data_IF_005552523158
#
_entry.id   IF_005552523158
#
_cell.length_a   1.000
_cell.length_b   1.000
_cell.length_c   1.000
_cell.angle_alpha   90.00
_cell.angle_beta   90.00
_cell.angle_gamma   90.00
#
_symmetry.space_group_name_H-M   'P 1'
#
loop_
_entity.id
_entity.type
_entity.pdbx_description
1 polymer ?
#
# COMPACT_ATOMS: atom_id res chain seq x y z
N UNK A 1 -24.77 -14.30 15.43
CA UNK A 1 -24.48 -12.76 15.67
C UNK A 1 -24.48 -12.39 13.92
N UNK A 2 -25.51 -12.07 13.94
CA UNK A 2 -25.97 -11.34 12.14
C UNK A 2 -24.62 -10.23 12.19
N UNK A 3 -24.27 -11.07 10.87
CA UNK A 3 -23.45 -10.11 10.17
C UNK A 3 -23.75 -9.28 9.49
N UNK A 4 -23.94 -7.96 10.35
CA UNK A 4 -24.32 -6.50 9.40
C UNK A 4 -23.76 -6.52 8.28
N UNK A 5 -24.08 -6.71 7.26
CA UNK A 5 -24.07 -6.09 6.08
C UNK A 5 -24.13 -4.78 5.72
N UNK A 6 -22.54 -4.44 5.73
CA UNK A 6 -22.39 -2.89 5.16
C UNK A 6 -22.65 -3.34 4.08
N UNK A 7 -23.92 -2.85 3.65
CA UNK A 7 -24.11 -2.10 2.44
C UNK A 7 -23.27 -0.89 1.85
N UNK A 8 -22.10 -1.58 1.53
CA UNK A 8 -20.50 -0.68 1.07
C UNK A 8 -21.40 0.41 0.23
N UNK A 9 -21.76 1.73 0.61
CA UNK A 9 -21.32 2.85 -0.07
C UNK A 9 -20.90 3.08 -1.39
N UNK A 10 -21.64 2.54 -2.38
CA UNK A 10 -21.35 2.42 -3.86
C UNK A 10 -20.91 3.09 -4.88
N UNK A 11 -21.12 4.22 -4.63
CA UNK A 11 -22.10 5.94 -5.52
C UNK A 11 -20.88 6.38 -5.92
N UNK A 12 -19.58 6.29 -5.52
CA UNK A 12 -18.11 6.67 -6.24
C UNK A 12 -18.62 6.41 -7.41
N UNK A 13 -18.82 6.98 -9.00
CA UNK A 13 -18.58 6.41 -10.24
C UNK A 13 -17.34 6.09 -10.53
N UNK A 14 -16.48 5.14 -10.58
CA UNK A 14 -15.55 4.65 -11.13
C UNK A 14 -15.11 5.85 -12.54
N UNK A 15 -13.78 6.57 -12.41
CA UNK A 15 -13.17 6.98 -13.20
C UNK A 15 -12.93 6.37 -14.20
N UNK A 16 -13.17 5.13 -14.82
CA UNK A 16 -13.04 4.30 -15.87
C UNK A 16 -13.68 3.95 -17.57
N UNK A 17 -13.17 4.11 -18.20
CA UNK A 17 -14.08 3.48 -19.66
C UNK A 17 -15.00 2.92 -19.78
N UNK A 18 -16.52 3.49 -19.69
CA UNK A 18 -17.49 2.36 -20.14
C UNK A 18 -18.85 2.63 -19.84
N UNK A 19 -19.73 1.83 -19.84
CA UNK A 19 -20.73 2.53 -19.38
C UNK A 19 -21.35 1.90 -17.90
N UNK A 20 -22.10 2.99 -17.07
CA UNK A 20 -22.25 2.20 -15.54
C UNK A 20 -23.03 0.93 -15.41
N UNK A 21 -22.80 0.88 -14.35
CA UNK A 21 -23.30 -0.58 -13.68
C UNK A 21 -25.02 -0.31 -14.01
N UNK A 22 -25.58 -1.20 -14.82
CA UNK A 22 -27.08 -1.44 -15.28
C UNK A 22 -27.85 -1.85 -13.52
N UNK A 23 -29.14 -1.31 -13.37
CA UNK A 23 -29.47 -2.25 -12.57
C UNK A 23 -29.69 -3.81 -12.31
N UNK A 24 -29.84 -4.32 -13.58
CA UNK A 24 -29.50 -5.61 -13.69
C UNK A 24 -28.45 -6.16 -13.13
N UNK A 25 -27.10 -5.72 -13.56
CA UNK A 25 -25.92 -5.64 -12.93
C UNK A 25 -25.98 -6.07 -11.37
N UNK A 26 -26.43 -4.39 -10.89
CA UNK A 26 -26.88 -4.66 -9.11
C UNK A 26 -27.91 -5.48 -8.41
N UNK A 27 -28.75 -6.02 -9.12
CA UNK A 27 -29.46 -7.19 -8.54
C UNK A 27 -29.01 -8.42 -8.75
N UNK A 28 -28.11 -8.69 -9.87
CA UNK A 28 -27.28 -10.21 -9.77
C UNK A 28 -26.03 -9.96 -8.66
N UNK A 29 -25.06 -8.84 -9.07
CA UNK A 29 -24.23 -8.51 -7.80
C UNK A 29 -24.54 -8.63 -6.15
N UNK A 30 -25.68 -8.35 -6.16
CA UNK A 30 -26.19 -8.46 -4.85
C UNK A 30 -26.82 -9.80 -4.42
N UNK A 31 -27.37 -10.81 -5.26
CA UNK A 31 -27.59 -11.77 -5.21
C UNK A 31 -25.96 -13.09 -5.34
N UNK A 32 -25.41 -12.69 -5.73
CA UNK A 32 -23.77 -13.24 -5.83
C UNK A 32 -23.17 -12.91 -4.19
N UNK A 33 -23.62 -11.49 -3.52
CA UNK A 33 -22.88 -11.31 -2.76
C UNK A 33 -23.80 -12.18 -1.74
N UNK A 34 -24.84 -12.49 -1.63
CA UNK A 34 -25.42 -13.22 -0.62
C UNK A 34 -24.89 -15.03 -0.96
N UNK A 35 -24.57 -14.97 -1.86
CA UNK A 35 -24.83 -17.02 -2.15
C UNK A 35 -23.52 -17.47 -2.73
N UNK A 36 -22.29 -16.53 -3.06
CA UNK A 36 -21.03 -16.84 -3.35
C UNK A 36 -20.11 -17.06 -2.20
N UNK A 37 -19.02 -18.31 -1.96
CA UNK A 37 -17.80 -17.82 -1.02
C UNK A 37 -16.70 -16.78 -1.00
N UNK A 38 -16.45 -15.88 -0.72
CA UNK A 38 -15.73 -15.29 -0.62
C UNK A 38 -14.20 -15.36 0.31
N UNK A 39 -14.42 -16.48 0.77
CA UNK A 39 -13.65 -16.48 2.11
C UNK A 39 -11.55 -16.42 1.79
N UNK A 40 -11.46 -16.20 0.38
CA UNK A 40 -10.11 -15.50 0.18
C UNK A 40 -9.78 -14.31 0.39
N UNK A 41 -10.59 -13.49 0.42
CA UNK A 41 -10.89 -11.78 0.67
C UNK A 41 -10.96 -11.51 1.62
N UNK A 42 -11.37 -12.63 2.96
CA UNK A 42 -11.67 -12.81 4.01
C UNK A 42 -10.30 -11.98 5.17
N UNK A 43 -9.20 -12.68 4.56
CA UNK A 43 -8.12 -12.78 5.01
C UNK A 43 -7.10 -11.03 5.20
N UNK A 44 -7.87 -10.69 4.34
CA UNK A 44 -7.25 -8.76 4.77
C UNK A 44 -7.68 -8.51 5.89
N UNK A 45 -6.60 -7.85 6.50
CA UNK A 45 -6.55 -7.58 8.10
C UNK A 45 -5.80 -6.45 7.78
N UNK A 46 -5.24 -5.65 7.34
CA UNK A 46 -4.50 -4.39 7.52
C UNK A 46 -4.73 -3.73 5.83
N UNK A 47 -5.04 -2.14 6.44
CA UNK A 47 -4.82 -1.29 5.27
C UNK A 47 -3.81 0.04 5.40
N UNK A 48 -2.77 -0.21 4.17
CA UNK A 48 -1.42 0.80 4.66
C UNK A 48 -1.51 1.60 3.55
N UNK A 49 -0.94 2.88 3.80
CA UNK A 49 -0.95 3.83 2.56
C UNK A 49 0.65 4.31 2.77
N UNK A 50 1.23 4.17 1.06
CA UNK A 50 2.55 4.68 1.17
C UNK A 50 2.61 4.87 -0.30
N UNK A 51 4.20 5.84 -1.02
CA UNK A 51 4.46 6.40 -2.51
C UNK A 51 5.20 5.11 -3.17
N UNK A 52 4.49 4.52 -3.93
CA UNK A 52 5.39 3.67 -5.04
C UNK A 52 6.08 4.52 -6.39
N UNK A 53 7.36 4.02 -6.56
CA UNK A 53 8.03 4.89 -7.18
C UNK A 53 8.66 3.87 -8.41
N UNK A 54 8.44 3.99 -9.81
CA UNK A 54 8.72 3.27 -11.17
C UNK A 54 9.98 2.96 -11.14
N UNK A 55 10.44 1.65 -11.05
CA UNK A 55 12.25 1.58 -11.19
C UNK A 55 13.23 2.03 -12.52
N UNK A 56 11.87 2.17 -13.52
CA UNK A 56 12.52 2.62 -14.36
C UNK A 56 12.88 3.76 -15.08
N UNK A 57 11.68 4.54 -14.15
CA UNK A 57 11.56 6.04 -13.92
C UNK A 57 11.59 6.67 -12.53
N UNK A 58 12.45 6.81 -11.54
CA UNK A 58 12.44 6.97 -10.79
C UNK A 58 12.24 8.58 -10.50
N UNK A 59 11.46 9.33 -11.52
CA UNK A 59 11.05 10.77 -10.75
C UNK A 59 9.51 10.92 -11.13
N UNK A 60 9.16 9.42 -11.23
CA UNK A 60 7.20 9.43 -11.45
C UNK A 60 6.81 8.14 -9.87
N UNK A 61 5.95 8.91 -9.18
CA UNK A 61 5.44 7.99 -7.94
C UNK A 61 4.47 7.75 -8.11
N UNK A 62 3.70 7.41 -7.30
CA UNK A 62 1.65 6.32 -7.43
C UNK A 62 1.47 6.51 -6.08
N UNK A 63 1.09 7.39 -5.36
CA UNK A 63 -0.04 6.97 -3.96
C UNK A 63 -0.34 6.01 -4.21
N UNK A 64 -0.39 4.78 -3.20
CA UNK A 64 -0.75 3.74 -3.41
C UNK A 64 -1.68 3.01 -2.19
N UNK A 65 -2.77 2.42 -1.94
CA UNK A 65 -3.63 1.74 -0.60
C UNK A 65 -3.22 0.20 -0.86
N UNK A 66 -2.32 0.08 0.21
CA UNK A 66 -2.33 -1.56 0.23
C UNK A 66 -3.40 -2.07 1.29
N UNK A 67 -4.26 -3.03 0.83
CA UNK A 67 -5.11 -4.16 1.38
C UNK A 67 -4.49 -5.37 1.57
N UNK A 68 -3.64 -5.58 3.02
CA UNK A 68 -2.80 -6.88 2.98
C UNK A 68 -3.58 -8.47 3.93
N UNK A 69 -3.25 -9.18 3.20
CA UNK A 69 -3.37 -10.35 3.52
C UNK A 69 -2.17 -10.81 4.42
N UNK A 70 -2.29 -11.41 5.57
CA UNK A 70 -1.13 -12.37 6.59
C UNK A 70 -0.76 -13.46 5.81
N UNK A 71 -0.07 -13.89 5.44
CA UNK A 71 -0.31 -15.56 4.85
C UNK A 71 0.70 -16.74 6.05
N UNK A 72 1.98 -15.77 6.64
CA UNK A 72 2.35 -16.44 7.36
C UNK A 72 3.41 -15.38 8.79
N UNK A 73 3.97 -15.78 9.18
CA UNK A 73 4.12 -14.62 9.98
C UNK A 73 5.47 -14.19 9.00
N UNK A 74 5.75 -14.72 7.88
CA UNK A 74 7.39 -14.16 7.22
C UNK A 74 6.77 -13.93 6.10
N UNK A 75 5.81 -13.56 5.52
CA UNK A 75 4.94 -13.37 4.02
C UNK A 75 3.24 -12.87 4.08
N UNK A 76 3.79 -11.60 3.79
CA UNK A 76 2.69 -10.96 3.34
C UNK A 76 2.38 -11.09 1.51
N UNK A 77 1.03 -10.26 1.66
CA UNK A 77 0.77 -9.96 0.45
C UNK A 77 -0.68 -8.87 0.21
N UNK A 78 -0.30 -7.88 -0.67
CA UNK A 78 -1.40 -6.90 -1.15
C UNK A 78 -2.11 -6.57 -1.66
N UNK A 79 -3.13 -6.17 -2.30
CA UNK A 79 -3.64 -6.12 -3.63
C UNK A 79 -3.63 -4.32 -3.18
N UNK A 80 -3.53 -3.61 -4.09
CA UNK A 80 -2.83 -2.03 -4.10
C UNK A 80 -3.97 -1.69 -4.89
N UNK A 81 -4.78 -0.48 -4.72
CA UNK A 81 -5.74 0.02 -4.98
C UNK A 81 -4.89 2.06 -4.66
N UNK A 82 -5.21 2.62 -5.98
CA UNK A 82 -5.17 4.16 -6.30
C UNK A 82 -5.58 4.86 -5.34
N UNK A 83 -7.21 4.40 -4.45
CA UNK A 83 -7.66 5.31 -3.75
C UNK A 83 -8.29 4.65 -2.58
N UNK A 84 -8.19 4.80 -1.55
CA UNK A 84 -8.92 4.22 0.14
C UNK A 84 -10.62 4.13 -0.19
N UNK A 85 -11.33 5.21 -1.61
CA UNK A 85 -12.68 5.34 -1.30
C UNK A 85 -13.48 3.99 -2.07
N UNK A 86 -14.79 4.03 -2.48
CA UNK A 86 -15.14 3.02 -3.26
C UNK A 86 -15.23 2.85 -4.75
N UNK A 87 -14.85 2.38 -5.30
CA UNK A 87 -14.50 2.32 -6.35
C UNK A 87 -13.48 2.66 -7.24
N UNK A 88 -12.13 2.57 -5.96
CA UNK A 88 -11.02 2.44 -6.46
C UNK A 88 -10.23 1.34 -7.36
N UNK A 89 -9.58 1.87 -8.25
CA UNK A 89 -9.10 1.02 -9.58
C UNK A 89 -8.31 -0.32 -8.62
N UNK A 90 -8.11 -1.43 -8.76
CA UNK A 90 -7.02 -2.15 -8.90
C UNK A 90 -5.46 -2.00 -9.49
N UNK A 91 -4.31 -1.41 -8.73
CA UNK A 91 -3.73 -1.38 -9.70
C UNK A 91 -2.33 -1.84 -9.66
N UNK A 92 -1.87 -2.85 -8.80
CA UNK A 92 -0.69 -3.97 -7.99
C UNK A 92 -1.41 -4.76 -7.51
N UNK A 93 0.27 -5.20 -7.44
CA UNK A 93 0.51 -6.71 -6.12
C UNK A 93 1.66 -6.20 -5.33
N UNK A 94 1.93 -6.29 -4.46
CA UNK A 94 2.53 -6.32 -3.51
C UNK A 94 3.55 -7.99 -2.75
N UNK A 95 4.21 -8.23 -2.75
CA UNK A 95 4.78 -9.30 -2.02
C UNK A 95 5.53 -8.73 -0.86
N UNK A 96 5.47 -9.10 0.90
CA UNK A 96 6.26 -8.25 1.52
C UNK A 96 7.05 -9.69 2.16
N UNK A 97 8.34 -9.96 2.56
CA UNK A 97 8.99 -11.01 3.26
C UNK A 97 9.88 -10.89 3.93
N UNK A 98 10.15 -11.49 5.05
CA UNK A 98 11.23 -11.43 6.48
C UNK A 98 13.01 -11.66 5.39
N UNK A 99 13.39 -10.89 6.13
CA UNK A 99 14.89 -11.35 5.64
C UNK A 99 15.57 -12.07 5.30
N UNK A 100 15.16 -13.26 6.29
CA UNK A 100 15.81 -14.85 6.27
C UNK A 100 15.39 -15.70 4.83
N UNK A 101 14.17 -15.18 4.49
CA UNK A 101 13.77 -15.45 2.93
C UNK A 101 14.33 -14.73 1.91
N UNK A 102 14.45 -13.43 2.21
CA UNK A 102 15.02 -12.40 1.35
C UNK A 102 16.30 -13.38 0.99
N UNK A 103 17.10 -13.42 2.10
CA UNK A 103 18.64 -13.54 2.18
C UNK A 103 18.61 -15.20 0.67
N UNK A 104 17.74 -15.57 0.47
CA UNK A 104 17.59 -17.02 0.21
C UNK A 104 17.19 -16.83 -1.58
N UNK A 105 17.03 -15.67 -1.68
CA UNK A 105 16.11 -15.30 -3.01
C UNK A 105 17.89 -15.54 -4.17
N UNK A 106 17.57 -15.51 -5.48
CA UNK A 106 19.26 -15.65 -6.45
C UNK A 106 18.86 -13.99 -6.52
N UNK A 107 20.56 -13.49 -6.87
CA UNK A 107 20.91 -12.34 -6.74
C UNK A 107 20.17 -11.08 -7.70
N UNK A 108 19.59 -12.10 -9.09
CA UNK A 108 18.84 -11.09 -9.83
C UNK A 108 17.29 -11.42 -9.55
N UNK A 109 16.95 -12.10 -8.43
CA UNK A 109 15.80 -11.91 -7.81
C UNK A 109 15.36 -10.64 -6.78
N UNK A 110 16.57 -10.67 -5.79
CA UNK A 110 16.93 -9.93 -4.93
C UNK A 110 16.64 -8.08 -5.70
N UNK A 111 17.23 -8.14 -6.68
CA UNK A 111 17.13 -6.41 -7.34
C UNK A 111 16.24 -6.31 -7.51
N UNK A 112 15.19 -7.32 -7.76
CA UNK A 112 13.50 -6.65 -7.33
C UNK A 112 12.48 -6.33 -6.61
N UNK A 113 13.89 -6.41 -5.13
CA UNK A 113 12.87 -6.09 -4.39
C UNK A 113 13.24 -4.25 -3.39
N UNK A 114 12.61 -4.20 -2.16
CA UNK A 114 13.15 -2.67 -1.69
C UNK A 114 13.12 -2.96 -0.44
N UNK A 115 13.46 -2.06 0.53
CA UNK A 115 13.69 -2.32 2.10
C UNK A 115 12.57 -1.06 2.31
N UNK A 116 11.74 -1.39 3.28
CA UNK A 116 11.03 -0.40 4.34
C UNK A 116 11.17 0.74 5.33
N UNK A 117 12.95 0.33 5.52
CA UNK A 117 13.44 1.57 6.21
C UNK A 117 12.85 3.39 6.27
N UNK A 118 13.06 3.69 5.12
CA UNK A 118 12.81 4.72 4.93
C UNK A 118 11.28 5.31 4.92
N UNK A 119 10.61 4.43 4.42
CA UNK A 119 9.16 4.42 4.63
C UNK A 119 8.30 4.53 5.77
N UNK A 120 8.55 3.55 6.88
CA UNK A 120 8.25 3.59 7.91
C UNK A 120 8.91 5.07 8.94
N UNK A 121 10.25 5.09 8.90
CA UNK A 121 10.70 6.06 9.52
C UNK A 121 10.53 7.74 9.35
N UNK A 122 10.63 7.73 8.10
CA UNK A 122 9.88 9.08 7.74
C UNK A 122 8.64 9.73 8.04
N UNK A 123 7.74 8.54 8.43
CA UNK A 123 6.07 8.88 8.41
C UNK A 123 5.40 9.08 7.49
N UNK A 124 6.30 8.59 5.83
CA UNK A 124 5.38 7.78 4.27
C UNK A 124 4.51 7.18 4.61
N UNK A 125 4.92 5.89 4.78
CA UNK A 125 4.05 4.80 5.69
C UNK A 125 2.95 5.15 6.63
N UNK A 126 1.84 5.10 6.34
CA UNK A 126 1.41 5.20 7.86
C UNK A 126 -0.17 4.16 7.63
N UNK A 127 -0.99 3.41 8.83
CA UNK A 127 -1.99 2.84 9.24
C UNK A 127 -3.47 3.94 9.31
N UNK A 128 -4.00 4.29 7.89
CA UNK A 128 -5.02 5.31 8.62
C UNK A 128 -5.92 4.62 9.44
N UNK A 129 -6.56 5.69 10.69
CA UNK A 129 -7.00 5.28 11.59
C UNK A 129 -8.54 4.86 11.11
N UNK A 130 -8.77 3.72 12.05
CA UNK A 130 -9.83 2.67 11.40
C UNK A 130 -11.08 3.94 12.10
N UNK A 131 -11.05 4.73 12.71
CA UNK A 131 -12.32 5.29 12.99
C UNK A 131 -12.08 6.44 14.29
N UNK A 132 -12.96 7.37 14.04
CA UNK A 132 -12.37 8.72 15.25
C UNK A 132 -12.62 8.17 16.35
N UNK A 133 -13.83 7.23 16.63
CA UNK A 133 -13.96 7.07 18.39
C UNK A 133 -12.37 6.49 18.92
N UNK A 134 -11.41 6.08 18.22
CA UNK A 134 -10.22 5.13 19.02
C UNK A 134 -9.57 6.49 19.28
N UNK A 135 -9.27 6.56 20.66
CA UNK A 135 -8.14 7.26 21.02
C UNK A 135 -7.06 7.73 20.12
N UNK A 136 -5.91 9.07 19.94
CA UNK A 136 -5.43 9.52 18.73
C UNK A 136 -3.96 8.21 19.28
N UNK A 137 -3.72 8.61 20.92
CA UNK A 137 -3.08 8.27 21.66
C UNK A 137 -2.65 6.23 21.61
N UNK A 138 -3.60 5.99 21.40
CA UNK A 138 -3.68 4.41 21.44
C UNK A 138 -3.41 4.05 20.02
N UNK A 139 -4.18 4.47 19.37
CA UNK A 139 -3.53 4.04 17.66
C UNK A 139 -2.74 4.86 17.16
N UNK A 140 -1.33 5.41 18.05
CA UNK A 140 -0.37 5.84 17.29
C UNK A 140 0.45 4.36 18.08
N UNK A 141 0.49 4.27 18.86
CA UNK A 141 0.78 3.25 19.79
C UNK A 141 0.62 1.58 18.41
N UNK A 142 -0.28 1.84 18.77
CA UNK A 142 -0.84 0.15 17.75
C UNK A 142 0.36 0.13 16.53
N UNK A 143 -0.27 1.30 15.54
CA UNK A 143 0.65 1.21 14.45
C UNK A 143 2.17 1.44 14.70
N UNK A 144 2.76 2.25 15.67
CA UNK A 144 4.18 1.82 15.67
C UNK A 144 4.18 0.30 16.05
N UNK A 145 3.88 -0.35 16.71
CA UNK A 145 3.77 -1.62 16.66
C UNK A 145 4.26 -2.11 15.60
N UNK A 146 3.47 -2.13 14.85
CA UNK A 146 2.93 -2.77 13.58
C UNK A 146 4.08 -2.14 12.66
N UNK A 147 4.61 -0.82 12.94
CA UNK A 147 5.68 -0.15 12.01
C UNK A 147 7.25 -1.09 12.54
N UNK A 148 7.13 -1.14 13.59
CA UNK A 148 8.54 -2.78 14.66
C UNK A 148 8.60 -3.34 13.85
N UNK A 149 7.22 -4.42 12.70
CA UNK A 149 7.61 -5.42 11.98
C UNK A 149 7.47 -4.69 10.67
N UNK A 150 7.09 -3.99 10.03
CA UNK A 150 7.09 -3.35 8.63
C UNK A 150 8.48 -3.05 8.33
N UNK A 151 9.14 -2.70 9.11
CA UNK A 151 10.71 -1.86 9.26
C UNK A 151 11.80 -2.89 8.73
N UNK A 152 11.59 -4.46 9.51
CA UNK A 152 12.33 -5.12 8.63
C UNK A 152 11.83 -6.05 7.75
N UNK A 153 10.75 -5.90 7.00
CA UNK A 153 10.44 -6.58 5.33
C UNK A 153 11.21 -6.08 4.30
N UNK A 154 11.36 -7.02 3.26
CA UNK A 154 11.71 -6.74 1.78
C UNK A 154 10.40 -6.40 1.34
N UNK A 155 9.90 -5.40 0.23
CA UNK A 155 8.70 -5.69 -0.64
C UNK A 155 9.07 -5.50 -2.18
N UNK A 156 8.48 -6.40 -2.19
CA UNK A 156 7.96 -7.15 -3.95
C UNK A 156 7.21 -6.30 -4.62
N UNK A 157 7.14 -4.82 -5.66
CA UNK A 157 5.63 -4.25 -6.20
C UNK A 157 5.77 -4.67 -7.72
N UNK A 158 4.51 -4.99 -7.97
CA UNK A 158 3.80 -4.59 -9.68
C UNK A 158 2.78 -3.72 -9.47
N UNK A 159 2.74 -2.48 -10.40
CA UNK A 159 1.92 -2.20 -10.84
C UNK A 159 1.28 -2.41 -12.44
N UNK A 160 0.21 -2.70 -12.67
CA UNK A 160 -0.65 -2.83 -13.51
C UNK A 160 -0.94 -2.08 -14.11
N UNK A 161 -1.59 -0.63 -13.68
CA UNK A 161 -2.18 0.46 -13.73
C UNK A 161 -1.62 1.34 -13.67
N UNK A 162 -0.67 2.61 -14.66
CA UNK A 162 -0.23 3.33 -14.96
C UNK A 162 -0.98 4.66 -14.11
N UNK A 163 -1.89 4.49 -13.08
CA UNK A 163 -2.62 6.05 -13.38
C UNK A 163 -2.05 7.21 -13.12
N UNK A 164 -1.23 7.76 -12.99
CA UNK A 164 -0.43 8.81 -12.94
C UNK A 164 -0.13 9.30 -14.35
N UNK A 165 -0.95 8.45 -15.73
CA UNK A 165 -0.60 8.60 -16.95
C UNK A 165 -2.03 9.07 -17.23
N UNK A 166 -3.19 8.67 -16.56
CA UNK A 166 -4.18 9.50 -16.92
C UNK A 166 -5.11 8.55 -17.63
N UNK A 167 -4.50 7.22 -18.42
CA UNK A 167 -5.00 6.53 -19.32
C UNK A 167 -6.44 5.77 -18.41
N UNK A 168 -7.56 5.72 -19.39
CA UNK A 168 -8.83 5.24 -18.40
C UNK A 168 -8.84 3.80 -18.63
N UNK A 169 -8.28 2.79 -19.14
CA UNK A 169 -7.96 1.32 -18.91
C UNK A 169 -6.45 0.74 -18.75
N UNK A 170 -5.54 0.03 -17.90
CA UNK A 170 -4.76 -0.39 -17.82
C UNK A 170 -3.96 -1.05 -19.06
N UNK A 171 -3.29 -0.47 -19.35
CA UNK A 171 -2.71 -0.13 -20.37
C UNK A 171 -0.86 -0.42 -20.65
N UNK A 172 -0.73 -1.34 -21.26
CA UNK A 172 1.26 -1.60 -21.50
C UNK A 172 1.28 -2.92 -20.22
N UNK A 173 2.72 -3.14 -19.79
CA UNK A 173 3.27 -4.05 -19.23
C UNK A 173 3.48 -3.37 -17.63
N UNK A 174 3.38 -4.66 -17.33
CA UNK A 174 3.46 -4.67 -16.00
C UNK A 174 5.09 -4.19 -15.68
N UNK A 175 4.46 -2.80 -14.54
CA UNK A 175 5.65 -1.91 -13.67
C UNK A 175 6.28 -2.04 -12.80
N UNK A 176 7.89 -2.58 -12.71
CA UNK A 176 8.28 -2.58 -11.65
C UNK A 176 7.90 -1.65 -10.20
N UNK A 177 8.25 -1.20 -9.37
CA UNK A 177 7.99 -0.34 -8.33
C UNK A 177 8.90 -0.50 -7.44
N UNK A 178 9.56 0.54 -6.72
CA UNK A 178 10.51 0.64 -5.79
C UNK A 178 9.60 1.64 -4.67
N UNK A 179 10.25 1.66 -3.29
CA UNK A 179 9.70 2.81 -2.85
C UNK A 179 11.17 3.88 -2.48
N UNK A 180 10.79 4.70 -2.16
CA UNK A 180 11.49 6.04 -1.50
C UNK A 180 12.59 5.71 0.06
N UNK A 181 13.86 5.47 -0.32
CA UNK A 181 14.92 5.11 0.69
C UNK A 181 15.99 5.97 0.97
N UNK A 182 15.77 7.01 0.80
CA UNK A 182 16.27 8.83 1.22
C UNK A 182 15.65 9.90 1.36
N UNK A 183 15.92 10.90 2.13
CA UNK A 183 15.28 12.35 1.62
C UNK A 183 15.82 12.59 0.52
N UNK A 184 15.51 13.72 -0.27
CA UNK A 184 15.59 14.56 -1.24
C UNK A 184 15.22 13.43 -2.89
N UNK A 185 15.33 12.03 -3.03
CA UNK A 185 15.18 11.26 -3.88
C UNK A 185 13.91 11.62 -4.75
N UNK A 186 12.76 11.94 -4.00
CA UNK A 186 11.50 12.73 -4.81
C UNK A 186 11.39 14.41 -4.11
N UNK A 187 11.73 15.37 -4.90
CA UNK A 187 11.46 16.83 -5.03
C UNK A 187 9.57 16.84 -4.83
N UNK A 188 9.61 17.76 -3.67
CA UNK A 188 7.73 17.82 -3.56
C UNK A 188 7.22 16.59 -2.92
N UNK A 189 8.06 15.66 -2.37
CA UNK A 189 7.51 14.23 -1.26
C UNK A 189 6.54 15.02 -0.40
N UNK A 190 6.89 16.01 0.67
CA UNK A 190 6.30 16.49 2.29
C UNK A 190 5.44 16.80 1.36
N UNK A 191 5.26 18.00 0.39
CA UNK A 191 3.82 18.70 -0.10
C UNK A 191 2.76 17.81 -0.26
N UNK A 192 3.22 16.44 -0.82
CA UNK A 192 2.51 15.02 -1.29
C UNK A 192 1.80 15.00 -0.38
N UNK A 193 2.79 14.10 0.78
CA UNK A 193 2.40 13.86 2.08
C UNK A 193 1.35 14.61 3.02
N UNK A 194 1.44 16.29 3.03
CA UNK A 194 0.61 16.85 3.68
C UNK A 194 -0.30 17.06 3.10
N UNK A 195 -0.63 16.66 1.50
CA UNK A 195 -2.16 16.73 0.95
C UNK A 195 -2.69 14.98 1.51
N UNK A 196 -2.47 14.18 1.50
CA UNK A 196 -2.13 12.83 2.00
C UNK A 196 -2.82 12.63 2.94
N UNK A 197 -2.23 13.25 4.29
CA UNK A 197 -2.72 13.54 5.71
C UNK A 197 -3.76 14.60 6.01
N UNK A 198 -4.16 15.23 4.79
CA UNK A 198 -5.41 16.04 4.77
C UNK A 198 -6.69 14.95 4.83
N UNK A 199 -6.78 13.99 4.20
CA UNK A 199 -7.51 12.89 4.00
C UNK A 199 -7.87 11.58 4.55
N UNK A 200 -6.82 11.53 5.43
CA UNK A 200 -6.94 10.71 6.56
C UNK A 200 -7.19 11.44 7.88
N UNK A 201 -7.88 11.51 8.62
CA UNK A 201 -8.37 12.22 9.85
C UNK A 201 -7.20 11.47 10.90
N UNK A 202 -6.98 12.78 11.59
CA UNK A 202 -5.49 12.22 12.65
C UNK A 202 -4.72 11.80 12.26
N UNK A 203 -4.02 11.75 10.70
CA UNK A 203 -2.76 11.58 10.17
C UNK A 203 -1.89 13.16 10.69
N UNK A 204 -1.01 12.78 10.92
CA UNK A 204 0.47 13.74 10.26
C UNK A 204 1.92 12.84 10.18
N UNK A 205 2.35 12.72 9.22
CA UNK A 205 3.74 12.08 8.85
C UNK A 205 5.08 12.61 10.04
N UNK A 206 4.22 14.25 10.15
CA UNK A 206 5.88 14.20 11.09
C UNK A 206 6.02 14.19 12.10
N UNK A 207 4.78 14.06 12.77
CA UNK A 207 4.54 13.37 14.01
C UNK A 207 4.64 11.35 13.67
N UNK A 208 4.48 11.01 12.93
CA UNK A 208 4.70 9.95 12.89
C UNK A 208 6.28 9.61 12.68
N UNK A 209 6.84 10.37 12.09
CA UNK A 209 8.23 10.62 12.25
C UNK A 209 9.13 10.64 13.65
N UNK A 210 8.77 11.12 14.45
CA UNK A 210 9.12 11.62 15.67
C UNK A 210 8.95 10.75 16.31
N UNK A 211 7.69 9.70 16.26
CA UNK A 211 7.44 8.69 17.32
C UNK A 211 8.05 7.73 16.97
N UNK A 212 8.52 7.40 15.81
CA UNK A 212 9.32 5.98 14.92
C UNK A 212 10.82 6.50 15.30
N UNK A 213 10.95 7.47 15.90
CA UNK A 213 12.76 7.70 16.13
C UNK A 213 13.35 6.76 17.12
N UNK A 214 12.85 6.14 18.10
CA UNK A 214 12.67 4.67 18.90
C UNK A 214 12.90 3.45 18.06
N UNK A 215 12.09 3.28 17.01
CA UNK A 215 12.36 2.13 15.84
C UNK A 215 13.95 1.23 15.60
N UNK A 216 14.26 0.27 15.87
CA UNK A 216 15.47 -0.07 15.36
C UNK A 216 15.53 -0.42 14.06
N UNK A 217 16.25 -0.07 13.17
CA UNK A 217 16.69 0.09 12.01
C UNK A 217 17.30 -1.26 11.37
N UNK A 218 17.08 -2.10 10.66
CA UNK A 218 17.32 -3.46 10.41
C UNK A 218 18.46 -3.40 9.25
N UNK A 219 19.80 -3.56 9.39
CA UNK A 219 20.99 -3.52 8.23
C UNK A 219 19.95 -4.20 7.14
N UNK A 220 19.83 -3.25 6.18
CA UNK A 220 19.60 -3.58 4.59
C UNK A 220 20.26 -4.22 3.64
N UNK A 221 20.23 -5.38 3.49
CA UNK A 221 20.90 -6.43 2.60
C UNK A 221 21.41 -5.46 1.16
N UNK A 222 22.45 -5.60 1.20
CA UNK A 222 22.95 -5.08 -0.23
C UNK A 222 22.81 -4.93 -1.18
N UNK A 223 21.98 -5.80 -2.19
CA UNK A 223 21.37 -6.17 -3.31
C UNK A 223 19.90 -5.81 -3.38
N UNK A 224 19.20 -5.12 -2.18
CA UNK A 224 18.05 -4.28 -1.90
C UNK A 224 18.00 -3.03 -2.25
N UNK A 225 16.95 -2.30 -2.70
CA UNK A 225 16.96 -0.79 -3.17
C UNK A 225 17.50 -0.32 -4.70
N UNK A 226 17.90 -1.75 -5.67
CA UNK A 226 18.58 -1.56 -6.27
C UNK A 226 18.76 -0.64 -7.45
N UNK A 227 17.29 0.52 -7.65
CA UNK A 227 17.19 1.42 -8.52
C UNK A 227 17.80 2.56 -7.85
N UNK A 228 18.40 2.92 -6.66
CA UNK A 228 19.21 3.69 -6.26
C UNK A 228 20.82 3.42 -6.13
N UNK A 229 21.10 2.54 -6.73
CA UNK A 229 22.08 2.18 -6.33
C UNK A 229 22.79 2.80 -7.72
N UNK A 230 23.87 4.12 -7.27
CA UNK A 230 24.84 4.60 -8.06
C UNK A 230 25.68 3.64 -8.81
N UNK A 231 25.93 3.62 -9.98
CA UNK A 231 27.28 3.11 -11.17
C UNK A 231 28.52 3.72 -9.88
#
# INVERSE_FOLDING_TARGET
MHSATHAKDRDAEPKVAGEPRSTKSTILETGAAMTQDFSPLQNICAHLNAFHVYASDPKRFVEANHYCGHLTEDVRQCLLYDSPLPGARLIGVEYMIKPHLYETLPQDERRLWHSHVFEVKSGMLVLPQPSPLVPQALWDKAETAEMEEVVKLYGKVYHLWQVDRGDKLPLGEPQLMTSITAEGQLPGLEGVMDERDKRFPGCDWRKKKEIREGIVEPEVHPDADYTWKKD
#
